data_IF_122906239227
#
_entry.id   IF_122906239227
#
_cell.length_a   1.000
_cell.length_b   1.000
_cell.length_c   1.000
_cell.angle_alpha   90.00
_cell.angle_beta   90.00
_cell.angle_gamma   90.00
#
_symmetry.space_group_name_H-M   'P 1'
#
loop_
_entity.id
_entity.type
_entity.pdbx_description
1 polymer ?
#
# COMPACT_ATOMS: atom_id res chain seq x y z
N UNK A 1 -31.26 1.19 8.28
CA UNK A 1 -31.58 1.72 6.89
C UNK A 1 -30.27 2.32 6.24
N UNK A 2 -29.85 2.30 5.09
CA UNK A 2 -28.86 2.84 4.50
C UNK A 2 -29.49 4.29 3.83
N UNK A 3 -29.53 5.45 4.00
CA UNK A 3 -29.74 6.38 2.38
C UNK A 3 -28.71 7.22 3.14
N UNK A 4 -28.80 8.95 1.20
CA UNK A 4 -28.36 9.39 1.57
C UNK A 4 -28.46 10.37 2.99
N UNK A 5 -27.45 10.98 3.64
CA UNK A 5 -27.54 12.16 4.38
C UNK A 5 -28.18 13.13 4.04
N UNK A 6 -29.56 14.01 4.89
CA UNK A 6 -30.14 15.24 4.86
C UNK A 6 -29.37 16.52 4.97
N UNK A 7 -29.26 17.85 4.35
CA UNK A 7 -28.49 18.77 4.96
C UNK A 7 -28.91 19.56 6.45
N UNK A 8 -30.11 19.14 6.55
CA UNK A 8 -30.23 19.18 8.20
C UNK A 8 -29.99 18.53 8.81
N UNK A 9 -29.16 17.78 8.89
CA UNK A 9 -28.13 16.61 9.66
C UNK A 9 -26.86 16.78 9.72
N UNK A 10 -26.23 17.55 8.86
CA UNK A 10 -25.09 17.99 9.16
C UNK A 10 -24.36 18.87 10.53
N UNK A 11 -25.49 18.85 11.73
CA UNK A 11 -24.46 19.35 12.70
C UNK A 11 -24.65 17.71 13.13
N UNK A 12 -25.06 16.71 12.99
CA UNK A 12 -25.20 15.58 13.80
C UNK A 12 -24.24 14.68 12.67
N UNK A 13 -24.05 14.97 12.00
CA UNK A 13 -22.90 14.22 11.34
C UNK A 13 -21.54 14.51 11.79
N UNK A 14 -21.12 16.29 11.89
CA UNK A 14 -20.09 16.31 12.73
C UNK A 14 -19.99 15.75 14.07
N UNK A 15 -20.71 15.64 14.58
CA UNK A 15 -21.05 14.95 15.98
C UNK A 15 -20.39 13.52 16.12
N UNK A 16 -21.21 12.69 15.36
CA UNK A 16 -20.77 11.82 14.64
C UNK A 16 -19.24 11.56 14.12
N UNK A 17 -18.51 12.28 13.74
CA UNK A 17 -17.07 11.83 13.12
C UNK A 17 -16.81 12.65 14.55
N UNK A 18 -16.77 13.57 14.90
CA UNK A 18 -15.81 13.60 16.51
C UNK A 18 -16.18 12.94 17.67
N UNK A 19 -17.18 12.57 17.30
CA UNK A 19 -17.52 10.78 18.69
C UNK A 19 -16.06 10.15 17.73
N UNK A 20 -16.50 9.48 17.24
CA UNK A 20 -15.94 8.19 16.52
C UNK A 20 -14.38 8.44 16.64
N UNK A 21 -14.00 9.88 15.59
CA UNK A 21 -12.52 10.13 15.84
C UNK A 21 -11.51 10.32 16.94
N UNK A 22 -12.27 10.32 18.37
CA UNK A 22 -11.50 9.75 19.59
C UNK A 22 -10.83 8.74 19.06
N UNK A 23 -11.13 7.73 18.59
CA UNK A 23 -10.34 6.41 18.71
C UNK A 23 -8.69 6.85 17.62
N UNK A 24 -8.64 7.89 17.44
CA UNK A 24 -7.13 8.37 16.56
C UNK A 24 -6.50 9.28 17.97
N UNK A 25 -7.50 9.53 18.96
CA UNK A 25 -6.49 10.44 20.18
C UNK A 25 -5.33 9.02 21.14
N UNK A 26 -3.85 10.18 20.48
CA UNK A 26 -2.70 9.33 21.13
C UNK A 26 -2.30 7.95 19.90
N UNK A 27 -2.95 8.16 18.92
CA UNK A 27 -2.58 7.13 17.75
C UNK A 27 -1.86 7.44 16.52
N UNK A 28 -2.64 8.44 16.15
CA UNK A 28 -2.17 9.68 14.51
C UNK A 28 -0.75 10.62 15.57
N UNK A 29 -0.27 11.44 14.87
CA UNK A 29 0.61 12.36 14.99
C UNK A 29 -0.06 13.48 16.11
N UNK A 30 0.35 13.68 16.87
CA UNK A 30 -0.02 14.73 17.88
C UNK A 30 -0.40 16.61 17.19
N UNK A 31 0.78 16.70 16.15
CA UNK A 31 0.54 17.26 15.31
C UNK A 31 -0.61 17.29 13.91
N UNK A 32 -1.17 16.28 13.88
CA UNK A 32 -2.32 15.92 13.20
C UNK A 32 -3.51 15.91 13.24
N UNK A 33 -3.98 15.86 14.79
CA UNK A 33 -5.14 15.22 15.48
C UNK A 33 -5.86 16.64 16.37
N UNK A 34 -6.32 17.44 16.37
CA UNK A 34 -7.38 18.43 16.72
C UNK A 34 -8.47 18.00 17.27
N UNK A 35 -9.09 18.95 18.54
CA UNK A 35 -10.53 18.76 18.91
C UNK A 35 -11.26 20.31 18.49
N UNK A 36 -12.36 20.15 18.27
CA UNK A 36 -13.17 18.68 17.81
C UNK A 36 -12.39 18.37 16.29
N UNK A 37 -12.45 17.29 16.22
CA UNK A 37 -11.83 16.84 14.91
C UNK A 37 -12.27 16.85 13.40
N UNK A 38 -13.53 17.40 13.48
CA UNK A 38 -14.11 17.91 12.00
C UNK A 38 -15.53 18.92 12.69
N UNK A 39 -14.59 20.33 13.16
CA UNK A 39 -15.70 21.21 13.34
C UNK A 39 -16.74 21.01 11.75
N UNK A 40 -18.00 21.54 12.58
CA UNK A 40 -19.77 21.77 11.41
C UNK A 40 -18.52 22.67 10.02
N UNK A 41 -18.03 23.36 10.03
CA UNK A 41 -17.55 24.49 8.88
C UNK A 41 -16.30 23.59 8.24
N UNK A 42 -15.90 22.85 8.46
CA UNK A 42 -14.74 22.03 7.56
C UNK A 42 -15.74 20.68 6.77
N UNK A 43 -16.68 19.79 7.54
CA UNK A 43 -17.77 19.34 7.24
C UNK A 43 -18.80 19.97 5.99
N UNK A 44 -19.08 21.08 6.05
CA UNK A 44 -19.21 21.89 4.64
C UNK A 44 -18.56 22.08 3.48
N UNK A 45 -17.49 22.14 3.91
CA UNK A 45 -15.68 22.38 3.39
C UNK A 45 -16.07 21.01 2.41
N UNK A 46 -15.98 19.92 3.31
CA UNK A 46 -16.37 18.90 2.27
C UNK A 46 -17.06 18.44 1.29
N UNK A 47 -18.04 18.96 1.88
CA UNK A 47 -19.60 18.60 1.20
C UNK A 47 -19.73 19.39 -0.35
N UNK A 48 -19.00 20.77 0.13
CA UNK A 48 -18.89 21.67 -0.97
C UNK A 48 -17.75 21.36 -1.85
N UNK A 49 -16.67 20.49 -1.17
CA UNK A 49 -15.64 20.03 -2.01
C UNK A 49 -16.01 18.99 -3.36
N UNK A 50 -17.77 18.61 -2.80
CA UNK A 50 -18.16 17.50 -3.92
C UNK A 50 -18.59 15.98 -3.29
N UNK A 51 -18.21 16.02 -1.90
CA UNK A 51 -18.43 14.79 -1.24
C UNK A 51 -19.62 14.41 -0.82
N UNK A 52 -20.28 13.67 -1.13
CA UNK A 52 -21.35 12.81 -1.04
C UNK A 52 -21.83 11.91 -0.03
N UNK A 53 -22.69 12.11 1.54
CA UNK A 53 -22.61 11.43 2.74
C UNK A 53 -23.93 10.41 2.13
N UNK A 54 -23.82 8.92 3.15
CA UNK A 54 -24.40 8.34 3.19
C UNK A 54 -24.81 7.98 4.51
N UNK A 55 -25.58 7.94 5.32
CA UNK A 55 -26.05 7.96 6.82
C UNK A 55 -26.52 5.91 6.82
N UNK A 56 -25.90 5.38 7.50
CA UNK A 56 -26.84 4.24 8.70
C UNK A 56 -27.68 5.25 9.77
N UNK A 57 -29.05 5.03 9.47
CA UNK A 57 -30.29 4.80 10.55
C UNK A 57 -30.33 3.64 11.56
N UNK A 58 -30.62 3.25 12.88
CA UNK A 58 -30.62 2.83 13.38
C UNK A 58 -32.15 3.31 14.49
N UNK A 59 -33.14 2.42 14.56
CA UNK A 59 -34.61 2.64 15.53
C UNK A 59 -34.53 4.86 15.15
N UNK A 60 -34.48 5.19 13.95
CA UNK A 60 -34.55 6.35 13.44
C UNK A 60 -33.71 7.17 14.24
N UNK A 61 -32.27 6.93 14.76
CA UNK A 61 -31.58 7.94 14.81
C UNK A 61 -30.64 7.58 13.70
N UNK A 62 -29.86 8.63 13.23
CA UNK A 62 -28.60 8.57 12.39
C UNK A 62 -27.02 8.21 13.38
N UNK A 63 -26.33 7.05 13.30
CA UNK A 63 -25.80 6.35 13.66
C UNK A 63 -24.00 6.12 13.53
N UNK A 64 -24.25 6.49 11.64
CA UNK A 64 -23.00 6.36 11.16
C UNK A 64 -23.05 7.10 10.03
N UNK A 65 -21.92 7.24 9.31
CA UNK A 65 -21.68 8.32 8.56
C UNK A 65 -20.69 7.78 7.49
N UNK A 66 -20.77 7.55 6.06
CA UNK A 66 -19.52 7.58 4.68
C UNK A 66 -19.61 8.36 3.96
N UNK A 67 -18.50 8.60 3.59
CA UNK A 67 -19.03 9.35 2.17
C UNK A 67 -18.19 8.90 0.70
N UNK A 68 -18.76 8.96 -0.09
CA UNK A 68 -17.74 9.19 -1.58
C UNK A 68 -17.43 10.35 -2.61
N UNK A 69 -16.57 10.64 -3.43
CA UNK A 69 -16.16 11.52 -3.82
C UNK A 69 -15.87 11.39 -5.17
N UNK A 70 -16.13 11.45 -6.07
CA UNK A 70 -15.77 11.41 -7.10
C UNK A 70 -14.50 11.95 -7.95
N UNK A 71 -13.50 11.60 -8.29
CA UNK A 71 -12.52 12.45 -8.41
C UNK A 71 -11.69 12.38 -9.62
N UNK A 72 -11.07 13.32 -10.58
CA UNK A 72 -10.75 12.63 -11.58
C UNK A 72 -8.86 13.08 -11.60
N UNK A 73 -8.04 12.27 -11.99
CA UNK A 73 -6.94 12.01 -11.76
C UNK A 73 -6.58 13.13 -12.73
N UNK A 74 -5.09 13.88 -12.51
CA UNK A 74 -4.38 14.73 -13.61
C UNK A 74 -4.56 13.71 -14.75
N UNK A 75 -4.65 14.15 -15.99
CA UNK A 75 -4.52 13.73 -17.37
C UNK A 75 -2.79 13.72 -17.22
N UNK A 76 -2.30 12.78 -17.75
CA UNK A 76 -1.03 12.58 -17.41
C UNK A 76 0.03 12.52 -16.34
N UNK A 77 -1.08 11.93 -15.35
CA UNK A 77 0.00 11.22 -14.07
C UNK A 77 0.40 10.19 -14.43
N UNK A 78 1.73 9.79 -14.09
CA UNK A 78 2.73 8.63 -14.21
C UNK A 78 2.30 8.06 -13.45
N UNK A 79 1.41 7.60 -13.05
CA UNK A 79 0.95 6.26 -12.23
C UNK A 79 -0.20 5.55 -12.58
N UNK A 80 0.37 4.91 -13.62
CA UNK A 80 -0.72 3.21 -14.33
C UNK A 80 -1.47 4.14 -15.16
N UNK A 81 -2.47 3.81 -15.19
CA UNK A 81 -3.74 4.15 -16.00
C UNK A 81 -4.78 4.61 -15.20
N UNK A 82 -4.37 4.66 -13.58
CA UNK A 82 -5.48 4.79 -13.34
C UNK A 82 -5.70 6.77 -12.81
N UNK A 83 -7.04 6.91 -14.10
CA UNK A 83 -7.70 8.01 -14.40
C UNK A 83 -8.55 8.85 -12.90
N UNK A 84 -10.07 8.07 -14.01
CA UNK A 84 -10.93 8.86 -12.14
C UNK A 84 -11.17 7.55 -11.67
N UNK A 85 -11.23 8.40 -10.48
CA UNK A 85 -11.47 7.05 -9.31
C UNK A 85 -12.59 7.62 -8.36
N UNK A 86 -13.57 7.02 -7.59
CA UNK A 86 -13.81 7.30 -6.31
C UNK A 86 -13.14 7.24 -4.59
N UNK A 87 -13.44 8.05 -4.09
CA UNK A 87 -12.45 8.22 -3.06
C UNK A 87 -13.69 8.14 -2.00
N UNK A 88 -13.21 6.74 -0.91
CA UNK A 88 -13.97 6.64 0.45
C UNK A 88 -14.04 7.64 1.20
N UNK A 89 -14.35 8.71 1.44
CA UNK A 89 -14.57 9.75 2.78
C UNK A 89 -15.06 9.10 4.03
N UNK A 90 -14.62 9.84 5.16
CA UNK A 90 -14.99 9.85 6.19
C UNK A 90 -16.05 8.86 6.72
N UNK A 91 -15.22 7.51 7.11
CA UNK A 91 -15.84 6.45 7.48
C UNK A 91 -16.55 6.42 8.91
N UNK A 92 -17.56 6.83 9.38
CA UNK A 92 -17.15 6.96 11.10
C UNK A 92 -18.46 6.09 11.66
N UNK A 93 -18.63 5.67 12.49
CA UNK A 93 -19.84 5.31 13.23
C UNK A 93 -19.55 5.08 14.49
N UNK A 94 -20.80 5.73 15.35
CA UNK A 94 -20.77 6.34 16.92
C UNK A 94 -19.92 5.24 17.58
N UNK A 95 -19.07 5.43 18.36
CA UNK A 95 -18.82 4.75 19.53
C UNK A 95 -19.29 3.85 20.19
N UNK A 96 -20.34 3.97 20.82
CA UNK A 96 -21.45 3.45 21.12
C UNK A 96 -22.08 1.89 20.36
N UNK A 97 -21.98 2.44 18.79
CA UNK A 97 -22.77 1.46 17.82
C UNK A 97 -21.30 0.66 16.99
N UNK A 98 -20.01 1.08 17.60
CA UNK A 98 -19.01 -0.18 16.88
C UNK A 98 -19.36 -1.40 16.82
N UNK A 99 -18.77 -2.34 16.22
CA UNK A 99 -18.79 -3.95 16.45
C UNK A 99 -20.06 -4.51 16.16
N UNK A 100 -21.42 -3.96 15.76
CA UNK A 100 -22.26 -4.29 15.27
C UNK A 100 -22.52 -4.40 13.47
N UNK A 101 -21.16 -3.88 13.03
CA UNK A 101 -21.60 -4.50 11.35
C UNK A 101 -21.54 -3.26 10.62
N UNK A 102 -22.10 -1.62 11.23
CA UNK A 102 -22.66 -0.65 10.91
C UNK A 102 -21.89 -0.34 9.42
N UNK A 103 -20.89 -0.12 9.78
CA UNK A 103 -19.96 0.28 8.72
C UNK A 103 -19.42 -0.85 7.56
N UNK A 104 -19.60 -2.39 7.89
CA UNK A 104 -19.50 -3.29 6.63
C UNK A 104 -20.67 -2.90 5.83
N UNK A 105 -21.98 -2.72 6.47
CA UNK A 105 -23.08 -2.30 5.72
C UNK A 105 -22.99 -1.01 4.65
N UNK A 106 -22.37 0.16 5.33
CA UNK A 106 -22.06 1.53 4.79
C UNK A 106 -20.94 1.17 3.85
N UNK A 107 -20.48 1.07 3.86
CA UNK A 107 -18.97 0.36 2.74
C UNK A 107 -19.60 -0.58 1.82
N UNK A 108 -20.28 -1.73 2.32
CA UNK A 108 -20.81 -2.45 0.88
C UNK A 108 -21.78 -1.34 -0.29
N UNK A 109 -22.65 -0.64 0.79
CA UNK A 109 -23.48 -0.05 -0.34
C UNK A 109 -22.83 0.79 -0.96
N UNK A 110 -21.93 1.73 -0.34
CA UNK A 110 -20.87 2.71 -1.35
C UNK A 110 -20.32 1.86 -2.07
N UNK A 111 -19.79 0.69 -1.87
CA UNK A 111 -19.20 0.14 -3.21
C UNK A 111 -20.03 -0.48 -4.34
N UNK A 112 -21.02 -0.73 -4.39
CA UNK A 112 -22.20 -1.23 -4.99
C UNK A 112 -22.60 -0.15 -6.08
N UNK A 113 -22.13 1.04 -5.49
CA UNK A 113 -22.82 2.58 -6.17
C UNK A 113 -21.54 3.23 -7.06
N UNK A 114 -20.42 2.38 -6.68
CA UNK A 114 -19.20 3.00 -7.32
C UNK A 114 -18.78 2.14 -8.44
N UNK A 115 -19.36 3.73 -9.73
CA UNK A 115 -18.73 3.17 -10.98
C UNK A 115 -17.73 3.40 -11.41
N UNK A 116 -16.82 3.47 -10.38
CA UNK A 116 -14.86 3.76 -10.55
C UNK A 116 -14.33 3.26 -9.66
N UNK A 117 -12.73 2.76 -10.49
CA UNK A 117 -12.03 2.46 -8.97
C UNK A 117 -12.15 2.99 -7.58
N UNK A 118 -11.99 2.12 -6.52
CA UNK A 118 -12.15 3.15 -5.04
C UNK A 118 -10.95 2.79 -5.02
N UNK A 119 -10.61 4.34 -4.12
CA UNK A 119 -9.43 4.19 -3.20
C UNK A 119 -9.47 4.86 -1.94
N UNK A 120 -8.62 4.74 -0.98
CA UNK A 120 -9.28 4.92 0.91
C UNK A 120 -7.62 5.47 1.26
N UNK A 121 -7.72 6.51 1.96
CA UNK A 121 -6.86 6.68 2.51
C UNK A 121 -7.24 6.86 3.92
N UNK A 122 -6.10 6.17 4.72
CA UNK A 122 -6.06 6.27 6.46
C UNK A 122 -4.74 6.19 6.73
N UNK A 123 -4.41 6.67 8.08
CA UNK A 123 -3.44 6.96 8.89
C UNK A 123 -2.72 5.62 8.85
N UNK A 124 -1.43 5.39 8.81
CA UNK A 124 -0.89 4.20 9.05
C UNK A 124 -0.83 3.67 10.00
N UNK A 125 -0.50 4.79 11.07
CA UNK A 125 -0.78 4.16 12.70
C UNK A 125 -2.28 3.45 13.19
N UNK A 126 -3.38 3.62 12.27
CA UNK A 126 -4.69 3.40 12.42
C UNK A 126 -4.79 1.60 11.40
N UNK A 127 -4.08 0.65 12.54
CA UNK A 127 -4.39 -0.50 11.57
C UNK A 127 -5.34 -1.12 11.74
N UNK A 128 -6.50 -1.08 12.87
CA UNK A 128 -7.77 -1.16 12.53
C UNK A 128 -8.70 -1.18 11.53
N UNK A 129 -8.17 0.85 10.81
CA UNK A 129 -8.78 1.06 9.94
C UNK A 129 -8.35 0.56 9.14
N UNK A 130 -7.28 -0.04 8.38
CA UNK A 130 -6.21 -0.58 7.43
C UNK A 130 -6.83 -2.16 7.46
N UNK A 131 -7.40 -2.67 8.54
CA UNK A 131 -7.27 -4.22 8.66
C UNK A 131 -9.11 -4.44 8.32
N UNK A 132 -10.05 -3.23 8.82
CA UNK A 132 -11.34 -3.07 8.27
C UNK A 132 -11.35 -3.04 6.53
N UNK A 133 -10.42 -1.96 5.95
CA UNK A 133 -10.91 -2.33 4.58
C UNK A 133 -10.70 -3.60 3.71
N UNK A 134 -9.30 -3.94 4.18
CA UNK A 134 -8.53 -5.61 3.91
C UNK A 134 -9.57 -6.20 3.54
N UNK A 135 -10.37 -6.55 4.94
CA UNK A 135 -11.21 -7.19 5.15
C UNK A 135 -12.48 -7.40 3.98
N UNK A 136 -12.33 -6.38 3.75
CA UNK A 136 -13.17 -5.95 2.52
C UNK A 136 -12.75 -5.76 1.12
N UNK A 137 -12.18 -6.65 1.07
CA UNK A 137 -11.12 -6.58 -0.17
C UNK A 137 -10.24 -5.13 -0.79
N UNK A 138 -9.85 -4.63 -0.12
CA UNK A 138 -9.19 -3.64 -0.54
C UNK A 138 -7.50 -3.96 -0.35
N UNK A 139 -6.79 -4.11 -1.04
CA UNK A 139 -5.30 -4.24 -0.94
C UNK A 139 -4.46 -2.81 -0.62
N UNK A 140 -3.30 -2.68 0.35
CA UNK A 140 -2.87 -1.60 0.27
C UNK A 140 -1.78 -1.95 -0.62
N UNK A 141 -1.17 -0.51 -1.26
CA UNK A 141 -0.67 -0.06 -2.15
C UNK A 141 1.16 -0.06 -1.72
N UNK A 142 1.86 -0.11 -2.68
CA UNK A 142 3.11 -0.03 -2.46
C UNK A 142 3.57 1.22 -1.98
N UNK A 143 4.67 1.59 -1.18
CA UNK A 143 5.42 2.76 -1.20
C UNK A 143 5.13 3.72 -1.82
N UNK A 144 5.56 3.39 -2.74
CA UNK A 144 6.07 4.49 -3.82
C UNK A 144 4.89 4.91 -4.87
N UNK A 145 3.91 3.86 -4.72
CA UNK A 145 2.34 4.24 -5.33
C UNK A 145 1.52 5.23 -4.71
N UNK A 146 1.83 5.06 -3.16
CA UNK A 146 0.59 5.65 -2.00
C UNK A 146 1.06 7.09 -1.91
N UNK A 147 2.32 7.48 -2.05
CA UNK A 147 3.43 8.58 -1.80
C UNK A 147 2.44 9.57 -3.31
N UNK A 148 2.57 9.09 -4.60
CA UNK A 148 2.09 9.99 -5.95
C UNK A 148 0.54 9.70 -5.95
N UNK A 149 -0.43 8.69 -5.36
CA UNK A 149 -2.04 8.78 -5.25
C UNK A 149 -2.29 9.77 -4.21
N UNK A 150 -1.30 9.70 -2.84
CA UNK A 150 -2.15 10.69 -1.87
C UNK A 150 -1.76 12.42 -2.50
N UNK A 151 -1.00 12.51 -3.11
CA UNK A 151 -0.33 14.06 -3.85
C UNK A 151 -1.31 13.98 -4.70
N UNK A 152 -2.02 13.29 -5.62
CA UNK A 152 -2.51 13.48 -7.38
C UNK A 152 -4.40 13.72 -6.64
N UNK A 153 -4.88 12.55 -5.72
CA UNK A 153 -6.02 12.52 -5.04
C UNK A 153 -6.78 13.12 -4.33
N UNK A 154 -5.61 13.50 -2.99
CA UNK A 154 -6.14 14.11 -1.64
C UNK A 154 -4.81 15.88 -1.99
N UNK A 155 -5.69 16.57 -1.31
CA UNK A 155 -4.89 18.02 -0.69
C UNK A 155 -5.06 18.00 0.72
N UNK A 156 -3.48 17.34 0.64
CA UNK A 156 -3.67 16.95 2.41
C UNK A 156 -2.11 17.47 2.96
N UNK A 157 -1.46 18.09 3.88
CA UNK A 157 -0.03 18.40 4.05
C UNK A 157 1.07 17.22 3.98
N UNK A 158 2.15 17.46 3.54
CA UNK A 158 3.22 16.50 3.11
C UNK A 158 3.62 15.44 4.76
N UNK A 159 3.48 16.27 5.73
CA UNK A 159 2.87 15.42 7.12
C UNK A 159 2.43 14.42 7.10
N UNK A 160 1.04 14.21 6.50
CA UNK A 160 -0.33 13.92 6.52
C UNK A 160 0.37 12.41 5.34
N UNK A 161 0.65 13.08 4.34
CA UNK A 161 1.51 11.75 3.08
C UNK A 161 2.42 10.83 3.94
N UNK A 162 3.29 11.78 4.51
CA UNK A 162 4.55 10.74 5.01
C UNK A 162 3.53 9.63 5.97
N UNK A 163 2.86 10.02 6.81
CA UNK A 163 2.10 9.20 8.33
C UNK A 163 0.93 8.38 7.35
N UNK A 164 0.63 8.37 6.53
CA UNK A 164 -0.53 8.17 6.03
C UNK A 164 -0.94 6.84 5.08
N UNK A 165 -1.72 6.06 4.84
CA UNK A 165 -1.61 4.63 3.51
C UNK A 165 -2.10 4.70 2.84
N UNK A 166 -2.75 4.48 1.42
CA UNK A 166 -3.74 4.02 0.52
C UNK A 166 -3.87 2.70 0.16
N UNK A 167 -5.34 2.58 0.30
CA UNK A 167 -5.87 1.03 0.25
C UNK A 167 -6.82 1.06 -1.04
N UNK A 168 -6.32 0.25 -1.83
CA UNK A 168 -7.11 0.29 -3.24
C UNK A 168 -7.96 -0.84 -3.45
N UNK A 169 -9.12 -0.97 -4.19
CA UNK A 169 -9.94 -1.81 -4.69
C UNK A 169 -9.55 -2.82 -5.70
N UNK A 170 -9.91 -4.09 -6.11
CA UNK A 170 -9.28 -4.63 -6.98
C UNK A 170 -8.97 -4.30 -8.30
N UNK A 171 -10.31 -3.10 -8.66
CA UNK A 171 -10.14 -2.35 -10.03
C UNK A 171 -9.02 -1.44 -9.91
N UNK A 172 -8.75 -0.62 -9.03
CA UNK A 172 -7.75 0.75 -8.65
C UNK A 172 -6.39 -0.41 -8.53
N UNK A 173 -6.40 -1.32 -7.64
CA UNK A 173 -5.20 -2.07 -7.45
C UNK A 173 -4.56 -2.47 -9.34
N UNK A 174 -5.65 -2.68 -10.15
CA UNK A 174 -4.86 -3.34 -11.66
C UNK A 174 -4.62 -2.14 -12.62
N UNK A 175 -5.14 -1.20 -11.87
CA UNK A 175 -4.43 0.31 -12.81
C UNK A 175 -3.70 0.39 -12.11
N UNK A 176 -3.10 1.01 -10.80
CA UNK A 176 -2.31 1.48 -10.07
C UNK A 176 -1.27 1.28 -10.19
N UNK A 177 -0.77 -0.25 -10.61
CA UNK A 177 0.26 -0.93 -10.94
C UNK A 177 1.01 -0.67 -12.31
N UNK A 178 2.00 -0.13 -12.21
CA UNK A 178 3.14 0.89 -13.56
C UNK A 178 3.97 -1.10 -13.84
N UNK A 179 3.96 -1.26 -15.18
CA UNK A 179 4.87 -2.38 -16.18
C UNK A 179 6.24 -1.49 -15.60
N UNK A 180 7.06 -3.06 -15.35
CA UNK A 180 8.61 -2.41 -15.18
C UNK A 180 9.34 -2.94 -16.05
N UNK A 181 9.71 -1.68 -16.71
CA UNK A 181 11.36 -1.80 -17.21
C UNK A 181 12.44 -2.10 -16.66
N UNK A 182 13.03 -3.42 -17.17
CA UNK A 182 14.56 -3.91 -16.53
C UNK A 182 15.04 -3.24 -16.75
N UNK A 183 15.22 -2.09 -18.35
CA UNK A 183 16.42 -1.27 -18.38
C UNK A 183 16.25 -0.43 -18.02
N UNK A 184 15.16 0.22 -17.97
CA UNK A 184 14.83 1.57 -16.96
C UNK A 184 15.34 1.74 -15.72
N UNK A 185 15.15 0.56 -14.90
CA UNK A 185 15.43 0.51 -13.65
C UNK A 185 17.07 0.12 -13.37
N UNK A 186 17.46 -1.06 -14.12
CA UNK A 186 19.43 -1.08 -14.15
C UNK A 186 20.08 0.04 -14.28
N UNK A 187 19.49 1.09 -15.56
CA UNK A 187 19.95 2.31 -15.47
C UNK A 187 19.83 3.24 -14.22
N UNK A 188 19.24 3.22 -13.44
CA UNK A 188 19.00 3.67 -12.51
C UNK A 188 20.08 3.40 -11.21
N UNK A 189 20.38 1.57 -11.17
CA UNK A 189 21.16 1.20 -10.00
C UNK A 189 22.66 1.46 -10.85
N UNK A 190 23.19 2.36 -9.99
CA UNK A 190 24.49 3.14 -10.38
C UNK A 190 25.53 2.10 -8.87
N UNK A 191 25.04 1.35 -8.25
CA UNK A 191 25.77 0.95 -7.26
C UNK A 191 25.38 -0.60 -7.30
N UNK A 192 26.84 -2.04 -7.35
CA UNK A 192 26.91 -3.20 -7.37
C UNK A 192 26.15 -4.19 -5.86
N UNK A 193 25.82 -5.02 -5.61
CA UNK A 193 25.29 -5.62 -4.60
C UNK A 193 24.32 -4.62 -3.74
N UNK A 194 23.58 -3.94 -4.76
CA UNK A 194 22.68 -2.84 -3.98
C UNK A 194 21.31 -3.66 -4.85
N UNK A 195 20.34 -4.39 -4.12
CA UNK A 195 19.12 -5.05 -5.02
C UNK A 195 18.26 -3.71 -4.37
N UNK A 196 17.38 -3.68 -5.81
CA UNK A 196 16.51 -2.45 -5.77
C UNK A 196 15.21 -3.20 -5.74
N UNK A 197 14.26 -2.84 -5.19
CA UNK A 197 12.86 -3.49 -4.88
C UNK A 197 12.03 -2.75 -6.23
N UNK A 198 11.31 -4.12 -7.02
CA UNK A 198 11.04 -3.09 -8.04
C UNK A 198 9.02 -3.49 -8.27
N UNK A 199 8.67 -5.07 -7.04
CA UNK A 199 7.52 -5.30 -7.03
C UNK A 199 7.32 -6.37 -6.26
N UNK A 200 5.55 -6.32 -5.79
CA UNK A 200 5.57 -7.33 -4.58
C UNK A 200 4.47 -7.76 -4.85
N UNK A 201 4.60 -9.49 -4.72
CA UNK A 201 3.56 -10.40 -5.53
C UNK A 201 3.23 -11.53 -4.18
N UNK A 202 2.39 -11.73 -3.28
CA UNK A 202 1.68 -12.87 -2.22
C UNK A 202 3.00 -12.86 -1.50
N UNK A 203 3.25 -12.09 -0.91
CA UNK A 203 4.45 -12.22 0.36
C UNK A 203 5.78 -12.25 -0.28
N UNK A 204 6.17 -12.01 -1.47
CA UNK A 204 7.57 -12.38 -2.73
C UNK A 204 7.89 -11.15 -2.86
N UNK A 205 9.31 -10.80 -2.94
CA UNK A 205 9.68 -9.41 -3.56
C UNK A 205 10.51 -9.48 -4.84
N UNK A 206 10.34 -8.74 -6.05
CA UNK A 206 10.90 -8.78 -6.78
C UNK A 206 12.23 -7.34 -7.22
N UNK A 207 13.40 -7.98 -6.90
CA UNK A 207 14.34 -7.09 -6.94
C UNK A 207 15.44 -7.28 -8.62
N UNK A 208 15.90 -5.93 -8.79
CA UNK A 208 16.67 -5.92 -9.83
C UNK A 208 17.72 -5.70 -9.09
N UNK A 209 19.05 -6.40 -9.36
CA UNK A 209 20.27 -6.24 -8.68
C UNK A 209 21.51 -6.31 -9.90
N UNK A 210 22.63 -5.10 -10.18
CA UNK A 210 24.09 -5.17 -10.53
C UNK A 210 25.01 -5.90 -9.96
N UNK A 211 25.34 -7.07 -10.38
CA UNK A 211 26.68 -7.68 -9.45
C UNK A 211 27.92 -7.49 -10.29
N UNK A 212 29.02 -7.42 -10.00
CA UNK A 212 30.29 -7.88 -10.09
C UNK A 212 31.44 -8.10 -8.38
N UNK A 213 32.41 -9.05 -8.93
CA UNK A 213 33.12 -9.60 -8.51
C UNK A 213 32.45 -10.63 -7.03
N UNK A 214 32.89 -10.76 -6.03
CA UNK A 214 32.42 -11.94 -5.75
C UNK A 214 31.64 -11.30 -4.09
N UNK A 215 30.82 -11.62 -3.85
CA UNK A 215 30.08 -11.68 -2.52
C UNK A 215 30.74 -12.74 -1.70
N UNK A 216 29.68 -12.23 -0.30
CA UNK A 216 30.45 -13.43 0.98
C UNK A 216 30.13 -14.34 1.02
N UNK A 217 29.97 -15.43 1.85
CA UNK A 217 29.20 -16.50 1.85
C UNK A 217 28.72 -16.48 3.17
N UNK A 218 27.36 -17.01 2.69
CA UNK A 218 26.05 -16.48 3.35
C UNK A 218 24.94 -17.56 3.13
N UNK A 219 24.12 -17.51 4.09
CA UNK A 219 22.70 -18.46 4.69
C UNK A 219 21.62 -17.84 4.83
N UNK A 220 20.49 -18.61 4.52
CA UNK A 220 18.95 -17.85 4.96
C UNK A 220 18.36 -18.97 5.29
N UNK A 221 18.20 -19.01 6.69
CA UNK A 221 17.73 -20.13 7.95
C UNK A 221 16.35 -20.39 7.62
N UNK A 222 15.64 -19.56 6.80
CA UNK A 222 13.99 -19.56 6.88
C UNK A 222 13.49 -19.75 5.17
N UNK A 223 14.54 -18.59 4.41
CA UNK A 223 13.90 -18.88 3.32
C UNK A 223 14.54 -19.24 1.82
N UNK A 224 13.80 -19.89 0.87
CA UNK A 224 14.75 -19.84 -0.34
C UNK A 224 14.87 -18.45 -1.19
N UNK A 225 15.86 -18.30 -1.80
CA UNK A 225 16.35 -17.00 -2.70
C UNK A 225 16.87 -17.97 -4.11
N UNK A 226 15.87 -17.01 -5.36
CA UNK A 226 16.08 -17.36 -6.39
C UNK A 226 16.96 -16.27 -7.07
N UNK A 227 18.11 -16.67 -8.07
CA UNK A 227 19.35 -15.74 -8.98
C UNK A 227 18.34 -16.10 -10.33
N UNK A 228 17.92 -14.93 -10.88
CA UNK A 228 17.39 -15.15 -12.36
C UNK A 228 18.45 -14.28 -13.16
N UNK A 229 19.37 -15.02 -13.91
CA UNK A 229 20.04 -14.09 -14.81
C UNK A 229 19.64 -13.30 -15.85
N UNK A 230 19.59 -12.26 -16.38
CA UNK A 230 19.17 -11.28 -17.14
C UNK A 230 20.18 -11.26 -18.81
N UNK A 231 21.59 -10.60 -17.82
CA UNK A 231 22.50 -10.51 -18.76
C UNK A 231 23.50 -10.56 -17.96
N UNK A 232 24.80 -11.33 -19.03
CA UNK A 232 26.25 -11.75 -17.90
C UNK A 232 25.91 -13.01 -17.83
N UNK A 233 26.93 -13.82 -16.96
CA UNK A 233 27.20 -14.93 -16.04
C UNK A 233 27.26 -15.11 -14.43
N UNK A 234 26.39 -15.75 -13.72
CA UNK A 234 26.62 -15.90 -12.51
C UNK A 234 27.38 -17.14 -11.77
N UNK A 235 27.93 -17.53 -11.20
CA UNK A 235 28.44 -18.39 -10.53
C UNK A 235 28.04 -18.90 -8.76
N UNK A 236 27.25 -19.32 -8.87
CA UNK A 236 26.59 -19.77 -7.24
C UNK A 236 27.52 -20.93 -7.14
N UNK A 237 28.84 -20.30 -6.14
CA UNK A 237 29.37 -21.23 -5.46
C UNK A 237 28.55 -22.32 -4.05
N UNK A 238 28.66 -23.24 -3.82
CA UNK A 238 28.24 -23.83 -3.08
C UNK A 238 29.21 -24.62 -2.56
N UNK A 239 29.19 -25.54 -0.87
CA UNK A 239 30.55 -26.23 -0.40
C UNK A 239 30.85 -27.44 -1.23
N UNK A 240 30.17 -28.26 -2.35
CA UNK A 240 29.89 -29.27 -2.95
C UNK A 240 30.67 -29.31 -4.35
N UNK A 241 29.61 -28.08 -5.11
CA UNK A 241 29.81 -27.65 -6.06
C UNK A 241 29.26 -26.59 -6.63
N UNK A 242 29.86 -25.93 -7.63
CA UNK A 242 29.77 -24.21 -8.34
C UNK A 242 28.98 -24.89 -9.44
N UNK A 243 27.96 -23.51 -9.36
CA UNK A 243 26.33 -23.66 -10.38
C UNK A 243 26.71 -22.36 -11.21
N UNK A 244 27.11 -22.64 -12.29
CA UNK A 244 27.31 -21.53 -13.46
C UNK A 244 25.51 -21.09 -13.80
N UNK A 245 25.01 -19.97 -13.96
CA UNK A 245 23.71 -19.54 -14.07
C UNK A 245 24.00 -18.64 -15.43
N UNK A 246 23.75 -18.51 -16.91
CA UNK A 246 24.03 -17.63 -18.14
C UNK A 246 22.43 -17.34 -18.35
N UNK A 247 22.54 -16.37 -19.15
CA UNK A 247 21.37 -15.29 -19.59
C UNK A 247 19.84 -16.09 -19.46
N UNK A 248 19.05 -15.80 -19.00
CA UNK A 248 17.12 -16.29 -19.09
C UNK A 248 17.33 -17.60 -18.19
N UNK A 249 18.68 -17.86 -17.70
CA UNK A 249 18.58 -19.09 -16.31
C UNK A 249 18.48 -18.26 -15.31
N UNK A 250 17.81 -19.84 -14.37
CA UNK A 250 17.70 -19.28 -12.96
C UNK A 250 18.24 -20.49 -12.05
N UNK A 251 18.67 -20.26 -10.68
CA UNK A 251 18.85 -21.41 -9.52
C UNK A 251 18.40 -20.62 -8.52
N UNK A 252 17.30 -21.66 -7.93
CA UNK A 252 17.05 -21.55 -6.44
C UNK A 252 18.02 -22.09 -5.43
N UNK A 253 18.68 -21.15 -4.40
CA UNK A 253 19.25 -21.88 -3.09
C UNK A 253 17.93 -21.69 -2.41
N UNK A 254 18.29 -23.40 -1.40
CA UNK A 254 17.09 -24.07 -0.82
C UNK A 254 17.72 -23.17 0.18
N UNK A 255 16.75 -22.42 1.13
CA UNK A 255 16.77 -22.34 2.66
C UNK A 255 17.93 -23.29 3.50
N UNK A 256 19.11 -22.43 4.43
CA UNK A 256 19.81 -23.40 5.18
C UNK A 256 21.10 -24.18 4.02
N UNK A 257 21.07 -23.39 2.76
CA UNK A 257 22.52 -24.00 1.93
C UNK A 257 23.10 -22.76 2.20
N UNK A 258 24.01 -22.66 2.62
CA UNK A 258 25.42 -21.85 2.39
C UNK A 258 25.86 -21.70 1.11
N UNK A 259 26.06 -20.16 0.56
CA UNK A 259 26.34 -20.09 -0.70
C UNK A 259 27.36 -19.03 -0.60
N UNK A 260 27.84 -18.82 -1.90
CA UNK A 260 28.95 -17.39 -2.62
C UNK A 260 28.10 -17.26 -3.82
N UNK A 261 27.54 -15.84 -4.60
CA UNK A 261 27.66 -15.46 -5.66
C UNK A 261 29.02 -14.86 -6.09
N UNK A 262 29.03 -15.27 -7.18
CA UNK A 262 30.57 -14.46 -8.12
C UNK A 262 30.44 -14.33 -9.53
N UNK A 263 30.93 -12.98 -9.76
CA UNK A 263 30.48 -12.99 -10.91
C UNK A 263 31.78 -11.80 -11.53
N UNK A 264 32.78 -12.52 -12.22
CA UNK A 264 33.33 -12.05 -12.99
C UNK A 264 33.61 -11.05 -13.61
N UNK A 265 32.50 -10.78 -14.64
CA UNK A 265 32.13 -9.48 -15.39
C UNK A 265 30.67 -9.05 -14.53
N UNK A 266 30.23 -7.66 -15.05
CA UNK A 266 28.75 -7.38 -14.57
C UNK A 266 28.05 -8.60 -15.17
N UNK A 267 27.16 -8.78 -14.07
CA UNK A 267 25.75 -9.03 -14.33
C UNK A 267 25.02 -8.89 -14.42
N UNK A 268 23.56 -8.61 -14.94
CA UNK A 268 22.52 -8.36 -14.06
C UNK A 268 21.43 -9.44 -14.19
N UNK A 269 20.99 -9.42 -12.75
CA UNK A 269 19.82 -10.20 -12.10
C UNK A 269 18.88 -9.29 -11.71
N UNK A 270 17.36 -10.71 -11.66
CA UNK A 270 16.01 -10.39 -10.98
C UNK A 270 16.73 -11.09 -9.52
N UNK A 271 16.36 -11.08 -8.38
CA UNK A 271 15.83 -11.86 -7.37
C UNK A 271 15.17 -11.71 -6.88
N UNK A 272 14.30 -12.97 -6.85
CA UNK A 272 12.93 -13.55 -6.29
C UNK A 272 13.00 -14.09 -4.98
N UNK A 273 12.28 -13.63 -3.83
CA UNK A 273 13.04 -13.83 -2.34
C UNK A 273 11.34 -13.49 -1.46
N UNK A 274 11.18 -14.08 -0.18
CA UNK A 274 9.86 -13.30 0.59
C UNK A 274 10.30 -12.07 1.46
N UNK A 275 9.26 -11.38 1.44
CA UNK A 275 9.82 -10.17 1.79
C UNK A 275 10.02 -10.15 2.93
N UNK A 276 10.66 -11.24 3.90
CA UNK A 276 11.13 -11.11 5.14
C UNK A 276 12.58 -11.45 4.83
N UNK A 277 13.08 -12.01 3.68
CA UNK A 277 14.84 -12.25 3.77
C UNK A 277 15.32 -11.03 3.82
N UNK A 278 16.45 -11.33 4.70
CA UNK A 278 17.63 -10.36 4.83
C UNK A 278 18.87 -10.51 3.59
N UNK A 279 19.22 -9.14 3.14
CA UNK A 279 19.97 -9.23 2.01
C UNK A 279 21.86 -9.61 2.63
N UNK A 280 21.64 -9.46 3.72
CA UNK A 280 22.95 -10.17 3.77
C UNK A 280 23.10 -11.85 4.53
N UNK A 281 22.02 -12.12 4.56
CA UNK A 281 21.86 -13.33 5.47
C UNK A 281 22.59 -13.60 6.64
N UNK A 282 22.93 -15.01 7.27
CA UNK A 282 23.50 -15.01 8.33
C UNK A 282 24.66 -15.18 7.98
N UNK A 283 25.89 -14.58 8.89
CA UNK A 283 27.29 -14.94 8.87
C UNK A 283 28.49 -16.15 9.32
N UNK A 284 29.24 -16.81 8.62
CA UNK A 284 29.07 -17.51 9.18
C UNK A 284 29.96 -16.87 10.59
N UNK A 285 29.53 -17.84 11.70
CA UNK A 285 30.03 -17.76 13.17
C UNK A 285 29.54 -16.25 13.51
N UNK A 286 28.13 -15.63 13.16
CA UNK A 286 27.33 -14.80 14.23
C UNK A 286 26.44 -16.24 15.50
#
# INVERSE_FOLDING_TARGET
MIRPCRPDEEPLMSAIVCDAAQAYKGVIPADRYHEPYMPLEELRGEIAAGVKFWGAEVDGELVGIMGIQDVAGTAGCELGNIGEVTLIRHAYVRTSQRGLGIGGKLLKHLMDLAQRPLLMGTWAAATWAVGFYQKHGFTLTAHAEKEKLLRVYWNIPERQVETSVVLADPRAMALVREKVSAEAEFAQIGAFWSPRLVGELNGQQVKFCRLKGEFDWHTHAAEDEMFWVLEGELTIRLRQRDVVIGPNEFYVVPRGVEHKPVCAQECRVMLFEPAATKQYGDQPGA
#
